data_IF_527684359517
#
_entry.id   IF_527684359517
#
_cell.length_a   1.000
_cell.length_b   1.000
_cell.length_c   1.000
_cell.angle_alpha   90.00
_cell.angle_beta   90.00
_cell.angle_gamma   90.00
#
_symmetry.space_group_name_H-M   'P 1'
#
loop_
_entity.id
_entity.type
_entity.pdbx_description
1 polymer ?
#
# COMPACT_ATOMS: atom_id res chain seq x y z
N UNK A 1 1.96 26.39 -21.94
CA UNK A 1 3.38 26.00 -21.06
C UNK A 1 4.13 24.90 -21.17
N UNK A 2 5.25 25.39 -22.26
CA UNK A 2 6.37 24.06 -22.88
C UNK A 2 6.73 23.72 -21.58
N UNK A 3 6.16 22.44 -20.82
CA UNK A 3 7.15 21.95 -19.90
C UNK A 3 8.04 21.30 -20.55
N UNK A 4 9.20 21.56 -20.15
CA UNK A 4 10.39 21.11 -20.31
C UNK A 4 10.28 19.69 -19.72
N UNK A 5 10.84 18.48 -20.47
CA UNK A 5 11.23 16.92 -19.67
C UNK A 5 11.82 17.33 -18.10
N UNK A 6 11.41 17.09 -17.25
CA UNK A 6 11.81 16.77 -15.94
C UNK A 6 12.81 16.03 -15.99
N UNK A 7 12.87 14.98 -16.29
CA UNK A 7 13.77 13.42 -16.87
C UNK A 7 15.08 13.86 -17.78
N UNK A 8 14.64 15.24 -19.02
CA UNK A 8 15.35 15.21 -20.05
C UNK A 8 16.51 16.07 -19.51
N UNK A 9 16.06 17.18 -17.96
CA UNK A 9 17.01 18.05 -17.40
C UNK A 9 17.85 16.94 -16.67
N UNK A 10 17.29 16.43 -15.81
CA UNK A 10 18.44 15.55 -15.10
C UNK A 10 19.54 14.11 -15.78
N UNK A 11 18.96 13.78 -16.79
CA UNK A 11 20.06 13.08 -17.18
C UNK A 11 21.07 13.86 -18.33
N UNK A 12 20.86 15.11 -18.88
CA UNK A 12 21.78 16.07 -19.35
C UNK A 12 22.70 16.80 -17.97
N UNK A 13 22.16 16.82 -16.94
CA UNK A 13 22.73 17.35 -15.17
C UNK A 13 23.67 16.47 -14.85
N UNK A 14 23.03 14.69 -15.39
CA UNK A 14 24.21 14.06 -15.19
C UNK A 14 24.94 13.12 -16.15
N UNK A 15 25.27 14.01 -17.50
CA UNK A 15 25.96 13.28 -18.41
C UNK A 15 25.50 12.08 -18.71
N UNK A 16 24.36 11.56 -18.40
CA UNK A 16 24.13 10.23 -18.39
C UNK A 16 23.26 10.42 -19.87
N UNK A 17 23.21 10.90 -20.66
CA UNK A 17 22.75 10.76 -22.32
C UNK A 17 22.52 9.28 -23.10
N UNK A 18 23.72 8.89 -23.06
CA UNK A 18 23.61 7.36 -23.52
C UNK A 18 22.29 6.54 -22.81
N UNK A 19 22.18 6.96 -21.87
CA UNK A 19 20.88 5.97 -20.91
C UNK A 19 19.30 6.73 -21.81
N UNK A 20 19.50 7.52 -22.42
CA UNK A 20 18.18 8.04 -23.53
C UNK A 20 18.27 7.32 -24.73
N UNK A 21 18.76 5.97 -24.41
CA UNK A 21 18.65 4.67 -25.71
C UNK A 21 17.29 4.33 -25.96
N UNK A 22 16.43 4.91 -26.29
CA UNK A 22 15.45 4.55 -27.27
C UNK A 22 14.03 4.51 -26.64
N UNK A 23 14.05 6.14 -26.37
CA UNK A 23 12.33 7.34 -26.56
C UNK A 23 12.09 6.20 -25.08
N UNK A 24 12.04 5.18 -24.40
CA UNK A 24 11.55 4.34 -22.97
C UNK A 24 11.34 5.20 -22.11
N UNK A 25 12.08 5.57 -21.58
CA UNK A 25 12.09 6.53 -20.38
C UNK A 25 11.33 8.07 -20.55
N UNK A 26 11.31 8.86 -21.68
CA UNK A 26 10.74 10.40 -21.76
C UNK A 26 9.09 9.28 -22.66
N UNK A 27 8.76 8.64 -22.73
CA UNK A 27 7.85 7.67 -23.28
C UNK A 27 6.62 7.45 -22.27
N UNK A 28 7.59 6.67 -21.23
CA UNK A 28 7.19 6.59 -19.60
C UNK A 28 6.92 8.15 -18.69
N UNK A 29 7.54 9.05 -19.00
CA UNK A 29 7.41 10.59 -18.28
C UNK A 29 6.05 11.16 -18.81
N UNK A 30 5.33 10.96 -20.32
CA UNK A 30 4.58 11.77 -21.11
C UNK A 30 3.29 10.70 -20.51
N UNK A 31 3.47 9.30 -20.60
CA UNK A 31 2.59 9.01 -19.96
C UNK A 31 2.06 8.84 -18.48
N UNK A 32 2.76 9.09 -17.42
CA UNK A 32 2.67 10.08 -16.51
C UNK A 32 1.83 10.84 -16.17
N UNK A 33 2.50 11.68 -17.55
CA UNK A 33 1.88 12.88 -17.39
C UNK A 33 0.39 13.16 -17.67
N UNK A 34 0.34 12.23 -18.55
CA UNK A 34 -1.26 12.30 -19.05
C UNK A 34 -2.02 11.46 -18.32
N UNK A 35 -1.62 10.89 -17.55
CA UNK A 35 -2.24 10.12 -16.84
C UNK A 35 -2.69 11.59 -15.70
N UNK A 36 -1.71 12.38 -15.75
CA UNK A 36 -2.18 13.25 -14.46
C UNK A 36 -2.47 14.37 -14.65
N UNK A 37 -3.23 14.18 -15.95
CA UNK A 37 -3.94 15.47 -16.13
C UNK A 37 -5.01 15.58 -16.07
N UNK A 38 -5.74 16.89 -15.25
CA UNK A 38 -7.14 16.87 -14.43
C UNK A 38 -8.43 16.05 -15.36
N UNK A 39 -8.10 16.30 -16.62
CA UNK A 39 -9.31 15.72 -17.74
C UNK A 39 -9.37 14.30 -17.66
N UNK A 40 -8.78 13.54 -17.54
CA UNK A 40 -8.45 12.46 -17.25
C UNK A 40 -9.64 11.34 -16.02
N UNK A 41 -10.68 10.77 -16.88
CA UNK A 41 -11.38 10.52 -15.91
C UNK A 41 -10.92 9.13 -15.10
N UNK A 42 -9.77 8.32 -15.37
CA UNK A 42 -8.82 7.78 -14.79
C UNK A 42 -8.03 7.71 -13.91
N UNK A 43 -7.30 8.90 -13.85
CA UNK A 43 -7.07 9.47 -12.52
C UNK A 43 -7.31 9.94 -11.35
N UNK A 44 -8.86 10.47 -11.46
CA UNK A 44 -10.04 10.17 -10.88
C UNK A 44 -10.48 8.99 -10.42
N UNK A 45 -10.94 8.16 -10.55
CA UNK A 45 -11.19 6.72 -10.65
C UNK A 45 -9.93 6.41 -9.72
N UNK A 46 -8.91 6.15 -9.99
CA UNK A 46 -7.58 6.10 -9.41
C UNK A 46 -7.79 6.37 -7.75
N UNK A 47 -7.73 7.79 -8.07
CA UNK A 47 -7.68 8.25 -6.78
C UNK A 47 -8.64 8.18 -5.75
N UNK A 48 -9.79 7.58 -6.50
CA UNK A 48 -11.26 7.76 -5.59
C UNK A 48 -11.13 6.24 -5.17
N UNK A 49 -10.31 5.61 -5.52
CA UNK A 49 -10.15 3.92 -5.07
C UNK A 49 -9.22 4.08 -4.27
N UNK A 50 -8.59 4.86 -4.62
CA UNK A 50 -6.93 4.59 -3.50
C UNK A 50 -7.50 5.46 -2.10
N UNK A 51 -8.39 6.24 -2.06
CA UNK A 51 -9.04 6.88 -1.07
C UNK A 51 -10.23 5.76 0.20
N UNK A 52 -10.82 5.52 -1.04
CA UNK A 52 -11.67 4.39 -0.53
C UNK A 52 -10.77 3.13 0.46
N UNK A 53 -9.79 2.98 -0.40
CA UNK A 53 -9.06 1.99 0.05
C UNK A 53 -8.41 2.25 1.59
N UNK A 54 -7.85 3.83 1.37
CA UNK A 54 -7.35 4.41 2.74
C UNK A 54 -8.36 4.34 3.84
N UNK A 55 -9.79 4.55 3.59
CA UNK A 55 -10.59 4.92 4.49
C UNK A 55 -11.39 3.69 4.74
N UNK A 56 -11.23 2.46 4.18
CA UNK A 56 -11.45 0.89 4.85
C UNK A 56 -10.49 0.64 5.91
N UNK A 57 -9.31 0.85 5.43
CA UNK A 57 -8.11 0.44 6.33
C UNK A 57 -7.95 1.32 7.40
N UNK A 58 -8.51 2.99 7.56
CA UNK A 58 -8.68 3.38 8.37
C UNK A 58 -9.51 3.09 9.49
N UNK A 59 -10.89 2.74 9.02
CA UNK A 59 -11.99 2.07 9.95
C UNK A 59 -11.53 0.59 10.48
N UNK A 60 -11.33 -0.11 9.71
CA UNK A 60 -10.38 -1.24 10.40
C UNK A 60 -9.39 -0.85 11.70
N UNK A 61 -8.21 -0.07 11.16
CA UNK A 61 -7.90 -0.10 12.51
C UNK A 61 -8.59 0.64 13.96
N UNK A 62 -9.33 1.63 13.19
CA UNK A 62 -10.19 2.16 14.47
C UNK A 62 -11.31 0.97 15.11
N UNK A 63 -11.79 0.13 14.68
CA UNK A 63 -12.65 -0.55 14.71
C UNK A 63 -11.86 -2.05 15.90
N UNK A 64 -10.76 -1.88 15.12
CA UNK A 64 -9.92 -3.09 15.98
C UNK A 64 -9.29 -2.69 17.44
N UNK A 65 -9.23 -1.27 17.69
CA UNK A 65 -8.79 -0.52 18.69
C UNK A 65 -10.14 -0.51 19.79
N UNK A 66 -11.13 -0.20 19.47
CA UNK A 66 -12.62 -0.58 19.72
C UNK A 66 -12.77 -1.54 20.47
N UNK A 67 -12.42 -2.80 19.67
CA UNK A 67 -13.00 -4.40 19.88
C UNK A 67 -11.95 -4.39 20.95
N UNK A 68 -10.32 -4.00 20.95
CA UNK A 68 -9.89 -3.92 22.24
C UNK A 68 -10.15 -3.76 23.23
N UNK A 69 -11.15 -2.64 23.67
CA UNK A 69 -11.65 -1.97 24.30
C UNK A 69 -11.05 -0.91 25.43
N UNK A 70 -10.17 -0.34 23.99
CA UNK A 70 -9.41 0.82 23.91
C UNK A 70 -10.20 1.77 23.66
N UNK A 71 -11.09 2.94 24.54
CA UNK A 71 -11.80 4.12 24.38
C UNK A 71 -11.26 5.26 23.68
N UNK A 72 -10.64 5.14 22.46
CA UNK A 72 -10.15 6.06 21.68
C UNK A 72 -10.66 6.81 20.93
N UNK A 73 -10.53 8.45 20.96
CA UNK A 73 -11.05 9.30 19.93
C UNK A 73 -10.71 8.86 18.63
N UNK A 74 -12.02 9.18 17.90
CA UNK A 74 -11.18 8.90 16.50
C UNK A 74 -10.01 9.03 15.66
N UNK A 75 -9.69 10.04 15.91
CA UNK A 75 -8.33 11.14 15.59
C UNK A 75 -7.19 10.11 15.90
N UNK A 76 -7.08 9.00 17.35
CA UNK A 76 -5.89 8.72 17.41
C UNK A 76 -6.13 7.64 16.46
N UNK A 77 -6.43 6.93 15.94
CA UNK A 77 -6.42 5.63 14.53
C UNK A 77 -6.04 6.36 13.95
N UNK A 78 -5.99 7.83 13.53
CA UNK A 78 -5.12 8.50 11.75
C UNK A 78 -3.00 7.80 12.50
N UNK A 79 -2.65 8.41 13.68
CA UNK A 79 -1.33 8.21 13.40
C UNK A 79 -0.57 6.39 14.24
N UNK A 80 -1.66 5.65 14.15
CA UNK A 80 -1.80 4.32 14.47
C UNK A 80 -1.37 3.61 12.71
N UNK A 81 -2.29 4.06 11.87
CA UNK A 81 -2.74 3.51 10.56
C UNK A 81 -1.40 4.08 9.83
N UNK A 82 -0.87 5.47 10.09
CA UNK A 82 0.41 6.21 9.37
C UNK A 82 1.60 5.31 9.57
N UNK A 83 1.96 4.98 11.16
CA UNK A 83 2.69 3.97 11.69
C UNK A 83 2.70 2.89 10.87
N UNK A 84 2.07 2.11 10.72
CA UNK A 84 1.55 1.08 9.92
C UNK A 84 2.06 1.02 8.05
N UNK A 85 2.02 2.38 7.76
CA UNK A 85 2.43 2.22 6.41
C UNK A 85 3.74 2.88 6.81
N UNK A 86 4.23 3.56 7.25
CA UNK A 86 5.55 3.39 7.91
C UNK A 86 6.51 2.19 7.86
N UNK A 87 5.87 1.24 9.01
CA UNK A 87 6.43 0.10 8.97
C UNK A 87 6.83 -0.81 7.49
N UNK A 88 5.45 -0.63 6.90
CA UNK A 88 5.57 -1.13 5.87
C UNK A 88 6.34 -0.33 4.40
N UNK A 89 7.20 0.66 4.81
CA UNK A 89 8.13 1.24 3.96
C UNK A 89 9.61 0.53 4.16
N UNK A 90 9.81 -0.23 5.39
CA UNK A 90 10.94 -0.78 5.62
C UNK A 90 10.82 -2.28 4.98
N UNK A 91 11.80 -2.13 3.98
CA UNK A 91 11.89 -3.46 2.76
C UNK A 91 11.89 -5.19 3.32
N UNK A 92 11.19 -5.50 4.63
CA UNK A 92 11.46 -6.40 5.19
C UNK A 92 10.12 -7.05 4.89
N UNK A 93 10.17 -8.33 4.09
CA UNK A 93 9.58 -9.69 3.75
C UNK A 93 8.50 -9.70 4.57
N UNK A 94 6.91 -9.48 4.10
CA UNK A 94 5.45 -9.38 4.97
C UNK A 94 5.54 -8.02 6.00
N UNK A 95 6.77 -7.55 6.52
CA UNK A 95 6.82 -6.62 7.34
C UNK A 95 6.84 -7.41 8.28
N UNK A 96 7.36 -8.32 8.75
CA UNK A 96 7.62 -9.32 10.14
C UNK A 96 8.66 -8.27 10.56
N UNK A 97 8.20 -8.38 12.31
CA UNK A 97 8.90 -7.58 13.57
C UNK A 97 8.76 -6.42 13.27
N UNK A 98 9.11 -5.64 12.19
CA UNK A 98 8.47 -4.03 11.86
C UNK A 98 7.08 -3.64 12.08
N UNK A 99 6.26 -4.41 11.87
CA UNK A 99 4.74 -3.80 11.76
C UNK A 99 4.91 -4.21 13.19
N UNK A 100 5.20 -5.15 14.03
CA UNK A 100 5.00 -5.26 15.41
C UNK A 100 5.72 -4.08 16.39
N UNK A 101 7.50 -4.45 16.09
CA UNK A 101 7.79 -3.11 16.37
C UNK A 101 7.44 -1.18 16.87
N UNK A 102 6.79 -0.97 15.66
CA UNK A 102 6.41 0.22 14.90
C UNK A 102 4.86 0.46 15.83
N UNK A 103 4.25 -0.88 15.76
CA UNK A 103 2.75 -0.58 16.39
C UNK A 103 3.27 -0.54 17.95
N UNK A 104 4.02 -1.21 18.72
CA UNK A 104 4.10 -1.21 19.85
C UNK A 104 4.37 0.32 20.01
N UNK A 105 5.95 1.02 19.19
CA UNK A 105 6.05 2.03 19.99
C UNK A 105 4.63 3.11 20.01
N UNK A 106 3.82 3.22 18.41
CA UNK A 106 2.92 4.14 18.46
C UNK A 106 1.70 3.59 19.28
N UNK A 107 1.27 2.73 19.54
CA UNK A 107 0.42 2.33 21.22
C UNK A 107 0.96 2.59 22.39
N UNK A 108 2.24 2.63 22.53
CA UNK A 108 3.25 3.29 23.90
C UNK A 108 2.74 4.28 23.94
N UNK A 109 3.27 5.06 22.91
CA UNK A 109 3.34 6.61 22.96
C UNK A 109 1.36 7.76 22.89
N UNK A 110 0.59 6.96 22.58
CA UNK A 110 -0.54 6.98 22.80
C UNK A 110 -1.23 6.10 23.96
N UNK A 111 -0.42 5.54 25.31
CA UNK A 111 -0.69 5.29 26.39
C UNK A 111 -1.56 3.73 26.51
N UNK A 112 -1.89 3.11 24.69
CA UNK A 112 -2.46 1.99 24.67
C UNK A 112 -2.18 0.77 25.77
N UNK A 113 -0.68 1.15 25.82
CA UNK A 113 0.24 0.07 25.70
C UNK A 113 0.83 -1.29 24.78
N UNK A 114 1.74 -1.62 24.92
CA UNK A 114 2.66 -2.72 24.18
C UNK A 114 1.88 -4.28 23.66
N UNK A 115 1.07 -4.72 25.25
CA UNK A 115 -0.08 -6.06 24.49
C UNK A 115 -0.99 -5.59 23.97
N UNK A 116 -1.57 -4.66 24.01
CA UNK A 116 -2.96 -4.03 22.88
C UNK A 116 -2.02 -3.74 21.59
N UNK A 117 -1.00 -3.10 21.42
CA UNK A 117 -0.61 -3.01 19.89
C UNK A 117 0.13 -4.94 19.22
N UNK A 118 0.26 -5.34 20.61
CA UNK A 118 0.38 -6.48 19.67
C UNK A 118 -0.76 -7.69 19.29
N UNK A 119 -1.81 -7.69 20.11
CA UNK A 119 -3.18 -8.08 20.15
C UNK A 119 -3.55 -7.47 18.38
N UNK A 120 -3.09 -6.05 18.38
CA UNK A 120 -3.94 -5.36 17.20
C UNK A 120 -2.93 -6.04 15.88
N UNK A 121 -1.92 -6.40 16.02
CA UNK A 121 -1.04 -6.56 15.11
C UNK A 121 -1.19 -7.87 14.45
N UNK A 122 -1.09 -8.87 15.83
CA UNK A 122 -1.66 -10.52 15.25
C UNK A 122 -2.95 -10.64 15.05
N UNK A 123 -4.23 -9.95 15.14
CA UNK A 123 -5.63 -9.59 14.69
C UNK A 123 -5.12 -9.50 13.04
N UNK A 124 -4.42 -8.28 12.96
CA UNK A 124 -4.46 -8.18 11.30
C UNK A 124 -4.11 -9.05 10.85
N UNK A 125 -2.84 -9.87 10.96
CA UNK A 125 -1.87 -11.13 10.40
C UNK A 125 -3.20 -12.22 10.13
N UNK A 126 -3.63 -12.59 11.06
CA UNK A 126 -4.67 -13.53 11.30
C UNK A 126 -5.68 -12.99 10.03
N UNK A 127 -6.05 -11.73 9.69
CA UNK A 127 -7.06 -11.21 8.95
C UNK A 127 -6.49 -11.20 7.01
N UNK A 128 -5.05 -11.26 7.75
CA UNK A 128 -4.56 -10.97 6.11
C UNK A 128 -4.22 -12.79 5.84
N UNK A 129 -3.92 -13.22 6.50
CA UNK A 129 -3.65 -14.66 5.99
C UNK A 129 -4.81 -15.69 5.79
N UNK A 130 -6.63 -15.41 6.44
CA UNK A 130 -7.49 -15.61 5.58
C UNK A 130 -7.77 -15.48 4.64
N UNK A 131 -7.37 -14.01 3.99
CA UNK A 131 -7.70 -13.79 2.65
C UNK A 131 -6.73 -14.01 1.46
N UNK A 132 -5.11 -13.96 2.05
CA UNK A 132 -4.39 -15.20 1.50
C UNK A 132 -4.93 -17.04 1.34
N UNK A 133 -5.48 -17.79 1.91
CA UNK A 133 -6.37 -18.90 2.03
C UNK A 133 -7.00 -18.59 0.90
N UNK A 134 -7.51 -17.61 0.89
CA UNK A 134 -9.13 -17.89 0.19
C UNK A 134 -8.76 -17.21 -1.31
N UNK A 135 -7.63 -16.94 -1.39
CA UNK A 135 -6.67 -16.38 -2.68
C UNK A 135 -6.30 -18.01 -3.06
N UNK A 136 -5.26 -18.43 -2.45
CA UNK A 136 -4.83 -19.62 -2.68
C UNK A 136 -6.00 -20.83 -3.27
N UNK A 137 -6.98 -20.97 -2.70
CA UNK A 137 -8.22 -21.93 -2.88
C UNK A 137 -8.32 -21.33 -3.83
N UNK A 138 -8.84 -19.99 -4.62
CA UNK A 138 -9.44 -19.69 -5.85
C UNK A 138 -8.45 -19.62 -6.75
N UNK A 139 -7.25 -19.60 -6.88
CA UNK A 139 -5.62 -20.11 -7.57
C UNK A 139 -5.92 -21.79 -7.89
N UNK A 140 -6.38 -22.65 -6.87
CA UNK A 140 -6.08 -23.80 -7.15
C UNK A 140 -7.23 -23.82 -8.43
N UNK A 141 -8.38 -23.31 -7.46
CA UNK A 141 -9.58 -23.56 -8.69
C UNK A 141 -9.89 -23.03 -9.67
N UNK A 142 -9.40 -22.20 -10.79
CA UNK A 142 -9.30 -21.76 -11.77
C UNK A 142 -8.02 -22.13 -12.36
N UNK A 143 -6.58 -22.83 -11.98
CA UNK A 143 -5.50 -23.07 -12.24
C UNK A 143 -5.72 -24.75 -12.91
N UNK A 144 -6.61 -25.72 -12.01
CA UNK A 144 -7.20 -26.71 -12.12
C UNK A 144 -7.78 -26.88 -13.49
N UNK A 145 -9.05 -25.68 -13.65
CA UNK A 145 -9.59 -25.84 -14.65
C UNK A 145 -9.03 -24.92 -15.78
N UNK A 146 -8.23 -24.38 -16.07
CA UNK A 146 -7.20 -23.86 -16.90
C UNK A 146 -6.73 -24.81 -17.82
N UNK A 147 -5.86 -25.74 -16.71
CA UNK A 147 -5.01 -27.16 -17.09
C UNK A 147 -5.75 -28.00 -17.67
N UNK A 148 -6.76 -28.51 -17.12
CA UNK A 148 -7.93 -29.13 -17.48
C UNK A 148 -8.22 -28.76 -19.16
N UNK A 149 -8.18 -27.59 -19.36
CA UNK A 149 -8.92 -27.07 -21.00
C UNK A 149 -7.13 -27.33 -21.83
N UNK A 150 -6.16 -27.14 -21.65
CA UNK A 150 -4.94 -26.98 -22.35
C UNK A 150 -4.25 -28.81 -22.72
N UNK A 151 -4.67 -29.29 -21.83
CA UNK A 151 -4.11 -30.84 -21.50
C UNK A 151 -5.17 -31.65 -22.58
N UNK A 152 -6.18 -31.24 -22.98
CA UNK A 152 -7.31 -32.12 -24.12
C UNK A 152 -6.85 -31.40 -25.18
#
# INVERSE_FOLDING_TARGET
>A
MKRESIVGFFLKLFGLERFNSGNSVLKFEREIFDFFRLENITMWKTFFFSFLKALIMYFRAWFLILFLGKNLSCLFALPILSFTYLAAMIPIPAVLGSHEAIQVFAFGSLGLGAPAATAFTMIIRAADLLVALIGIAALFQLGIGILKKYLR
#
